data_IF_210834495002
#
_entry.id   IF_210834495002
#
_cell.length_a   1.000
_cell.length_b   1.000
_cell.length_c   1.000
_cell.angle_alpha   90.00
_cell.angle_beta   90.00
_cell.angle_gamma   90.00
#
_symmetry.space_group_name_H-M   'P 1'
#
loop_
_entity.id
_entity.type
_entity.pdbx_description
1 polymer ?
#
# COMPACT_ATOMS: atom_id res chain seq x y z
N UNK A 1 -14.63 -7.93 -15.38
CA UNK A 1 -14.40 -8.38 -14.72
C UNK A 1 -13.90 -7.84 -13.53
N UNK A 2 -13.77 -8.32 -11.94
CA UNK A 2 -13.81 -7.28 -10.42
C UNK A 2 -12.70 -6.97 -10.67
N UNK A 3 -12.59 -5.72 -10.05
CA UNK A 3 -10.96 -5.32 -9.59
C UNK A 3 -10.20 -7.01 -8.49
N UNK A 4 -11.57 -7.48 -7.63
CA UNK A 4 -10.76 -8.80 -6.38
C UNK A 4 -9.91 -9.75 -7.64
N UNK A 5 -10.80 -10.01 -8.34
CA UNK A 5 -10.02 -11.03 -9.59
C UNK A 5 -9.35 -10.85 -10.40
N UNK A 6 -9.03 -9.81 -11.08
CA UNK A 6 -8.30 -9.26 -11.20
C UNK A 6 -6.41 -9.18 -10.51
N UNK A 7 -7.10 -8.40 -9.41
CA UNK A 7 -6.16 -8.81 -8.89
C UNK A 7 -5.31 -9.77 -7.80
N UNK A 8 -6.47 -11.21 -7.83
CA UNK A 8 -6.10 -11.90 -7.50
C UNK A 8 -5.29 -12.80 -8.37
N UNK A 9 -5.99 -12.55 -9.59
CA UNK A 9 -5.14 -13.52 -11.12
C UNK A 9 -3.27 -12.60 -11.06
N UNK A 10 -3.40 -11.39 -11.26
CA UNK A 10 -2.17 -10.95 -11.46
C UNK A 10 -1.08 -11.45 -9.83
N UNK A 11 -1.68 -11.08 -8.68
CA UNK A 11 -0.84 -11.44 -7.72
C UNK A 11 -0.24 -13.25 -7.52
N UNK A 12 -1.05 -14.47 -8.62
CA UNK A 12 -0.66 -15.29 -8.11
C UNK A 12 -1.31 -15.77 -6.93
N UNK A 13 -2.38 -15.02 -6.00
CA UNK A 13 -2.43 -15.21 -4.84
C UNK A 13 -2.46 -16.26 -4.22
N UNK A 14 -3.28 -17.65 -5.24
CA UNK A 14 -3.20 -18.95 -4.39
C UNK A 14 -1.87 -19.78 -4.32
N UNK A 15 -0.87 -18.74 -4.97
CA UNK A 15 0.62 -19.50 -4.85
C UNK A 15 1.22 -19.55 -3.31
N UNK A 16 1.00 -21.09 -2.69
CA UNK A 16 1.99 -20.46 -1.62
C UNK A 16 3.35 -21.46 -1.42
N UNK A 17 4.25 -19.82 -2.01
CA UNK A 17 5.67 -20.17 -1.11
C UNK A 17 5.94 -20.11 0.33
N UNK A 18 6.26 -20.59 1.11
CA UNK A 18 6.58 -20.82 2.47
C UNK A 18 6.99 -19.49 2.79
N UNK A 19 8.18 -18.55 2.39
CA UNK A 19 8.51 -17.64 2.40
C UNK A 19 8.20 -16.66 2.17
N UNK A 20 6.74 -16.14 1.29
CA UNK A 20 6.24 -15.22 0.57
C UNK A 20 4.84 -14.97 1.42
N UNK A 21 4.69 -13.92 1.79
CA UNK A 21 3.02 -13.47 2.66
C UNK A 21 2.59 -12.37 1.74
N UNK A 22 1.47 -12.59 1.53
CA UNK A 22 0.85 -11.67 0.59
C UNK A 22 -0.40 -11.21 1.76
N UNK A 23 -0.18 -9.71 2.06
CA UNK A 23 -1.78 -9.74 2.06
C UNK A 23 -3.07 -8.55 1.17
N UNK A 24 -4.04 -8.33 1.21
CA UNK A 24 -4.91 -7.94 0.38
C UNK A 24 -5.75 -7.28 1.48
N UNK A 25 -6.71 -5.94 0.75
CA UNK A 25 -7.41 -5.11 0.96
C UNK A 25 -8.31 -4.17 -0.24
N UNK A 26 -8.95 -3.81 0.11
CA UNK A 26 -10.26 -3.08 -0.89
C UNK A 26 -10.18 -1.88 -0.68
N UNK A 27 -10.73 -0.87 -1.39
CA UNK A 27 -11.68 0.45 -0.75
C UNK A 27 -12.54 0.66 -1.79
N UNK A 28 -13.04 1.45 -1.33
CA UNK A 28 -14.33 2.47 -2.40
C UNK A 28 -14.22 3.94 -2.09
N UNK A 29 -13.90 4.60 -3.06
CA UNK A 29 -14.29 5.84 -2.37
C UNK A 29 -14.42 7.26 -4.03
N UNK A 30 -14.89 7.93 -3.58
CA UNK A 30 -14.69 8.72 -4.92
C UNK A 30 -15.07 8.20 -6.31
N UNK A 31 -16.21 7.22 -5.85
CA UNK A 31 -16.54 6.25 -7.43
C UNK A 31 -15.67 5.69 -8.19
N UNK A 32 -14.58 5.22 -7.38
CA UNK A 32 -13.59 4.50 -7.33
C UNK A 32 -13.49 3.23 -6.49
N UNK A 33 -13.13 2.09 -7.14
CA UNK A 33 -13.27 0.77 -7.12
C UNK A 33 -11.66 0.63 -7.05
N UNK A 34 -10.64 -0.03 -5.63
CA UNK A 34 -9.40 -0.13 -5.75
C UNK A 34 -9.21 -1.38 -4.77
N UNK A 35 -8.31 -2.49 -5.36
CA UNK A 35 -7.84 -3.60 -4.46
C UNK A 35 -6.36 -3.68 -4.64
N UNK A 36 -5.79 -3.34 -3.79
CA UNK A 36 -4.65 -3.78 -3.18
C UNK A 36 -3.68 -5.66 -2.69
N UNK A 37 -3.03 -6.12 -3.07
CA UNK A 37 -1.75 -7.07 -3.06
C UNK A 37 -0.69 -6.28 -2.61
N UNK A 38 -0.28 -6.92 -1.62
CA UNK A 38 1.37 -6.50 -1.22
C UNK A 38 1.96 -8.00 -1.11
N UNK A 39 3.08 -7.97 -1.56
CA UNK A 39 3.93 -9.31 -1.22
C UNK A 39 5.23 -9.02 -0.13
N UNK A 40 5.07 -9.68 1.12
CA UNK A 40 6.28 -9.03 2.13
C UNK A 40 7.32 -10.79 2.03
N UNK A 41 8.49 -10.71 1.75
CA UNK A 41 9.52 -11.40 2.07
C UNK A 41 9.74 -11.97 3.65
N UNK A 42 10.36 -12.80 3.98
CA UNK A 42 11.02 -12.61 5.18
C UNK A 42 12.85 -12.84 4.98
N UNK A 43 13.33 -11.96 5.43
CA UNK A 43 14.81 -11.90 4.67
C UNK A 43 15.97 -11.82 6.35
N UNK A 44 16.13 -12.82 6.63
CA UNK A 44 17.30 -13.11 7.97
C UNK A 44 16.58 -12.70 9.22
N UNK A 45 15.08 -12.86 9.17
CA UNK A 45 13.70 -12.52 10.28
C UNK A 45 13.19 -11.20 10.02
N UNK A 46 13.55 -10.50 9.87
CA UNK A 46 12.84 -9.33 9.03
C UNK A 46 11.73 -9.00 7.84
N UNK A 47 11.06 -8.52 7.90
CA UNK A 47 9.67 -8.70 6.97
C UNK A 47 10.63 -7.32 5.74
N UNK A 48 10.48 -7.68 4.64
CA UNK A 48 10.70 -6.68 3.32
C UNK A 48 9.59 -6.93 2.57
N UNK A 49 8.94 -5.91 2.44
CA UNK A 49 8.06 -5.48 1.06
C UNK A 49 8.81 -5.48 -0.17
N UNK A 50 8.56 -6.59 -0.93
CA UNK A 50 9.02 -7.02 -2.55
C UNK A 50 8.46 -5.98 -3.53
N UNK A 51 6.79 -6.65 -3.37
CA UNK A 51 5.82 -6.04 -5.14
C UNK A 51 4.47 -6.14 -4.49
N UNK A 52 4.25 -4.70 -5.27
CA UNK A 52 2.16 -4.69 -5.09
C UNK A 52 1.84 -4.61 -6.22
N UNK A 53 0.70 -5.32 -6.64
CA UNK A 53 -0.46 -5.37 -7.02
C UNK A 53 -1.35 -4.45 -7.30
N UNK A 54 -2.12 -3.43 -7.62
CA UNK A 54 -3.42 -3.05 -7.58
C UNK A 54 -4.10 -3.10 -9.07
N UNK A 55 -5.45 -2.87 -8.74
CA UNK A 55 -6.53 -2.98 -9.44
C UNK A 55 -7.65 -2.34 -9.20
N UNK A 56 -7.72 -1.00 -10.34
CA UNK A 56 -8.55 -0.44 -10.17
C UNK A 56 -9.66 0.06 -11.40
N UNK A 57 -10.54 0.17 -10.45
CA UNK A 57 -11.87 0.69 -11.37
C UNK A 57 -12.07 1.75 -11.30
N UNK A 58 -11.91 2.88 -12.40
CA UNK A 58 -12.19 4.59 -12.48
C UNK A 58 -12.71 4.84 -13.77
N UNK A 59 -13.80 4.55 -14.06
CA UNK A 59 -14.30 4.30 -15.43
C UNK A 59 -12.94 4.54 -16.43
N UNK A 60 -13.22 5.13 -17.59
CA UNK A 60 -12.29 5.45 -19.11
C UNK A 60 -10.68 6.24 -18.49
N UNK A 61 -9.85 5.80 -19.00
CA UNK A 61 -8.47 6.35 -18.11
C UNK A 61 -7.76 6.93 -19.45
N UNK A 62 -8.24 8.09 -19.02
CA UNK A 62 -7.69 9.45 -20.17
C UNK A 62 -6.14 9.24 -20.89
N UNK A 63 -5.19 9.40 -19.45
CA UNK A 63 -3.79 9.04 -19.52
C UNK A 63 -3.51 8.01 -18.65
N UNK A 64 -3.20 6.75 -19.41
CA UNK A 64 -3.20 5.78 -18.72
C UNK A 64 -1.11 5.75 -17.84
N UNK A 65 -0.44 6.35 -18.06
CA UNK A 65 1.04 6.62 -17.65
C UNK A 65 0.57 7.83 -15.96
N UNK A 66 -0.30 8.71 -16.82
CA UNK A 66 -0.27 9.85 -15.41
C UNK A 66 -1.06 9.21 -14.74
N UNK A 67 -2.02 8.23 -14.28
CA UNK A 67 -2.86 7.28 -14.14
C UNK A 67 -2.04 6.72 -13.22
N UNK A 68 -1.04 5.63 -13.56
CA UNK A 68 -0.47 4.79 -13.33
C UNK A 68 0.15 5.57 -12.11
N UNK A 69 1.08 6.57 -12.49
CA UNK A 69 1.89 7.33 -11.55
C UNK A 69 1.26 7.77 -10.07
N UNK A 70 -0.48 8.34 -10.44
CA UNK A 70 -0.82 8.96 -9.56
C UNK A 70 -1.27 7.38 -8.24
N UNK A 71 -1.28 6.27 -8.90
CA UNK A 71 -1.87 5.14 -8.01
C UNK A 71 -0.41 4.85 -7.16
N UNK A 72 0.38 4.50 -8.14
CA UNK A 72 1.88 4.26 -7.62
C UNK A 72 2.41 5.20 -6.43
N UNK A 73 2.16 6.51 -6.86
CA UNK A 73 2.57 7.58 -5.68
C UNK A 73 1.22 7.45 -4.54
N UNK A 74 0.14 7.11 -4.38
CA UNK A 74 -0.56 6.86 -3.27
C UNK A 74 -0.50 5.58 -2.30
N UNK A 75 -0.25 4.38 -3.10
CA UNK A 75 0.63 3.34 -2.55
C UNK A 75 1.62 3.30 -1.90
N UNK A 76 2.81 4.14 -2.38
CA UNK A 76 3.96 4.85 -1.56
C UNK A 76 3.57 5.40 -0.43
N UNK A 77 2.49 6.63 -0.93
CA UNK A 77 2.49 7.02 0.41
C UNK A 77 1.88 6.62 1.68
N UNK A 78 0.74 5.60 1.08
CA UNK A 78 -0.11 4.57 2.33
C UNK A 78 0.80 3.86 3.23
N UNK A 79 2.02 3.32 2.10
CA UNK A 79 3.22 2.62 3.12
C UNK A 79 3.90 3.31 4.08
N UNK A 80 4.21 4.96 3.63
CA UNK A 80 5.11 5.92 4.60
C UNK A 80 3.92 6.12 5.93
N UNK A 81 2.80 6.39 5.67
CA UNK A 81 1.60 6.83 6.67
C UNK A 81 1.89 4.84 7.60
N UNK A 82 1.85 4.17 7.15
CA UNK A 82 1.61 2.83 7.63
C UNK A 82 2.81 2.45 8.87
N UNK A 83 3.99 2.87 7.89
CA UNK A 83 5.16 2.68 8.46
C UNK A 83 5.76 3.65 9.47
N UNK A 84 5.90 4.59 9.04
CA UNK A 84 7.01 6.06 9.55
C UNK A 84 6.21 7.05 9.79
N UNK A 85 5.06 7.41 9.22
CA UNK A 85 4.64 8.89 9.72
C UNK A 85 3.68 8.94 10.82
N UNK A 86 4.34 9.84 11.55
CA UNK A 86 3.55 10.35 13.55
C UNK A 86 3.94 11.69 13.64
N UNK A 87 2.63 12.32 13.43
CA UNK A 87 2.58 13.69 14.19
C UNK A 87 2.79 13.99 15.81
N UNK A 88 3.32 14.17 16.52
CA UNK A 88 3.46 14.83 18.14
C UNK A 88 3.29 15.94 18.02
N UNK A 89 2.24 16.24 19.47
CA UNK A 89 1.98 17.41 19.84
C UNK A 89 2.25 17.96 21.54
N UNK A 90 2.86 18.83 21.59
CA UNK A 90 3.57 19.23 22.97
C UNK A 90 2.80 20.45 23.25
N UNK A 91 2.12 20.91 24.32
CA UNK A 91 1.73 21.60 24.78
C UNK A 91 0.31 22.71 23.84
N UNK A 92 -0.07 21.99 22.76
CA UNK A 92 -1.16 22.47 22.15
C UNK A 92 -0.06 23.16 20.58
N UNK A 93 1.10 22.54 20.57
CA UNK A 93 1.92 22.58 19.04
C UNK A 93 2.45 21.52 18.82
N UNK A 94 2.90 21.60 17.52
CA UNK A 94 3.44 20.51 16.50
C UNK A 94 4.56 20.64 17.13
N UNK A 95 5.63 19.45 17.70
CA UNK A 95 6.52 18.84 17.78
C UNK A 95 7.73 19.34 16.83
N UNK A 96 7.10 18.24 15.60
CA UNK A 96 7.98 18.75 14.25
C UNK A 96 7.10 20.04 13.44
N UNK A 97 8.97 20.46 13.45
CA UNK A 97 8.60 22.00 12.72
C UNK A 97 8.78 21.75 10.84
N UNK A 98 9.66 21.03 10.50
CA UNK A 98 9.78 20.44 9.37
C UNK A 98 10.36 18.83 8.89
N UNK A 99 10.59 18.97 7.64
CA UNK A 99 11.05 17.60 7.36
C UNK A 99 12.20 17.03 7.84
N UNK A 100 13.18 17.56 8.41
CA UNK A 100 14.05 17.52 9.16
C UNK A 100 14.06 16.88 9.92
N UNK A 101 12.63 16.92 10.57
CA UNK A 101 12.22 16.31 11.99
C UNK A 101 11.46 15.26 11.89
N UNK A 102 10.29 15.43 10.70
CA UNK A 102 9.25 14.49 10.58
C UNK A 102 9.70 13.53 9.32
N UNK A 103 9.28 12.09 9.90
CA UNK A 103 9.75 10.47 9.56
C UNK A 103 8.80 10.72 8.39
N UNK A 104 9.02 10.46 6.83
CA UNK A 104 8.50 10.11 6.08
C UNK A 104 9.27 8.96 5.02
N UNK A 105 8.62 8.06 4.44
CA UNK A 105 9.16 7.27 3.70
C UNK A 105 9.99 7.76 2.56
N UNK A 106 10.66 7.40 2.30
CA UNK A 106 12.54 7.17 1.28
C UNK A 106 12.16 6.02 0.27
N UNK A 107 12.72 6.80 -1.10
CA UNK A 107 12.68 5.89 -1.95
C UNK A 107 13.61 4.57 -1.76
N UNK A 108 14.46 4.66 -0.86
CA UNK A 108 15.43 3.35 -0.70
C UNK A 108 14.02 2.07 0.03
N UNK A 109 13.17 2.85 0.93
CA UNK A 109 11.78 2.33 1.67
C UNK A 109 10.88 1.51 0.66
N UNK A 110 10.51 2.24 -0.50
CA UNK A 110 9.53 2.10 -1.77
C UNK A 110 9.41 0.66 -1.81
N UNK A 111 8.59 -0.08 -2.60
CA UNK A 111 8.81 -1.79 -3.18
C UNK A 111 9.21 -1.42 -4.10
N UNK A 112 10.31 -2.12 -4.49
CA UNK A 112 11.46 -2.50 -5.99
C UNK A 112 10.44 -2.37 -6.96
N UNK A 113 9.33 -2.75 -6.96
CA UNK A 113 7.77 -2.98 -7.87
C UNK A 113 6.51 -2.77 -7.53
N UNK A 114 5.81 -1.79 -8.36
CA UNK A 114 4.37 -1.88 -8.36
C UNK A 114 4.08 -2.23 -9.97
N UNK A 115 2.39 -2.80 -9.79
CA UNK A 115 2.09 -3.35 -11.18
C UNK A 115 0.49 -2.53 -10.74
N UNK A 116 0.13 -1.73 -11.71
CA UNK A 116 -0.99 -1.17 -11.58
C UNK A 116 -2.05 -1.24 -13.12
N UNK A 117 -3.22 -2.41 -12.31
CA UNK A 117 -4.03 -2.75 -13.69
C UNK A 117 -5.64 -2.06 -14.08
N UNK A 118 -5.67 -1.34 -14.64
CA UNK A 118 -7.07 -0.39 -14.90
C UNK A 118 -8.12 -1.83 -15.49
N UNK A 119 -9.36 -1.88 -14.67
CA UNK A 119 -10.42 -2.04 -15.37
C UNK A 119 -11.02 -1.37 -16.62
N UNK A 120 -10.84 -1.89 -17.65
CA UNK A 120 -11.71 -1.14 -18.90
C UNK A 120 -12.94 -1.30 -18.81
N UNK A 121 -13.80 -0.19 -18.77
CA UNK A 121 -15.06 0.03 -19.40
C UNK A 121 -15.86 1.09 -19.75
N UNK A 122 -16.97 1.92 -20.27
CA UNK A 122 -17.19 2.85 -20.26
C UNK A 122 -17.94 4.06 -19.92
N UNK A 123 -17.36 3.91 -18.45
CA UNK A 123 -18.10 4.55 -17.45
C UNK A 123 -17.21 5.79 -17.46
N UNK A 124 -18.15 7.18 -17.22
CA UNK A 124 -17.27 8.12 -17.06
C UNK A 124 -16.32 8.13 -16.01
N UNK A 125 -15.09 9.25 -16.41
CA UNK A 125 -14.33 8.99 -15.34
C UNK A 125 -14.26 9.24 -14.14
N UNK A 126 -13.67 8.72 -13.33
CA UNK A 126 -14.24 8.83 -11.52
C UNK A 126 -13.20 9.38 -11.02
N UNK A 127 -12.64 9.87 -9.74
CA UNK A 127 -11.72 10.71 -8.48
C UNK A 127 -10.63 9.36 -8.64
N UNK A 128 -8.80 9.56 -9.16
CA UNK A 128 -8.27 8.68 -8.69
C UNK A 128 -7.02 9.02 -8.04
N UNK A 129 -7.34 10.91 -7.13
CA UNK A 129 -6.04 10.94 -6.99
C UNK A 129 -6.00 10.29 -5.04
N UNK A 130 -6.85 9.83 -4.47
CA UNK A 130 -6.77 9.11 -3.44
C UNK A 130 -7.33 7.27 -3.23
N UNK A 131 -7.92 7.10 -3.70
CA UNK A 131 -8.54 5.60 -3.30
C UNK A 131 -7.31 4.44 -3.05
N UNK A 132 -6.42 4.95 -3.87
CA UNK A 132 -5.07 3.78 -3.57
C UNK A 132 -4.47 3.59 -2.60
N UNK A 133 -4.71 4.89 -1.45
CA UNK A 133 -3.74 5.32 -0.21
C UNK A 133 -4.73 4.29 1.01
N UNK A 134 -5.76 4.36 1.27
CA UNK A 134 -6.63 3.12 2.05
C UNK A 134 -6.29 2.06 2.34
N UNK A 135 -6.43 0.93 1.07
CA UNK A 135 -6.02 -0.39 0.83
C UNK A 135 -4.66 -0.05 0.79
N UNK A 136 -4.11 0.48 0.68
CA UNK A 136 -2.31 -0.18 1.02
C UNK A 136 -1.59 -0.17 2.29
N UNK A 137 -2.58 0.32 3.18
CA UNK A 137 -2.16 0.73 4.44
C UNK A 137 -2.87 -0.98 5.34
N UNK A 138 -3.93 -1.01 4.47
CA UNK A 138 -4.77 -2.66 5.02
C UNK A 138 -4.25 -3.87 4.38
N UNK A 139 -3.46 -3.55 3.00
CA UNK A 139 -2.93 -4.48 2.20
C UNK A 139 -1.33 -4.86 3.11
N UNK A 140 -0.53 -4.25 3.68
CA UNK A 140 0.81 -4.22 4.07
C UNK A 140 0.46 -4.97 5.59
N UNK A 141 -0.81 -4.30 6.42
CA UNK A 141 -0.85 -4.86 7.48
C UNK A 141 -1.47 -6.48 7.70
N UNK A 142 -1.81 -6.57 6.58
CA UNK A 142 -1.92 -7.87 6.28
C UNK A 142 -0.99 -9.09 6.10
N UNK A 143 -0.40 -8.31 5.35
CA UNK A 143 0.97 -9.21 4.78
C UNK A 143 1.91 -9.15 5.93
N UNK A 144 2.10 -8.45 6.73
CA UNK A 144 3.13 -8.17 7.68
C UNK A 144 2.63 -9.14 9.20
N UNK A 145 1.11 -9.22 9.18
CA UNK A 145 0.72 -10.04 9.79
C UNK A 145 0.68 -11.69 9.66
N UNK A 146 0.58 -12.31 7.98
CA UNK A 146 1.24 -13.36 7.68
C UNK A 146 2.49 -13.63 7.96
N UNK A 147 3.43 -12.53 7.77
CA UNK A 147 4.89 -12.70 7.78
C UNK A 147 5.25 -13.07 9.18
N UNK A 148 4.22 -12.30 10.11
CA UNK A 148 4.80 -12.40 11.72
C UNK A 148 4.67 -13.20 12.92
N UNK A 149 3.22 -13.35 12.63
CA UNK A 149 2.22 -14.00 13.60
C UNK A 149 1.80 -12.77 14.25
N UNK A 150 2.04 -11.56 14.51
CA UNK A 150 1.72 -10.21 14.86
C UNK A 150 0.91 -9.58 14.80
N UNK A 151 -0.65 -9.33 15.02
CA UNK A 151 -1.52 -8.33 14.49
C UNK A 151 -0.90 -6.67 15.38
N UNK A 152 -0.80 -5.40 13.91
CA UNK A 152 -0.37 -4.21 14.26
C UNK A 152 -1.58 -3.80 14.60
N UNK A 153 -1.70 -2.83 15.48
CA UNK A 153 -3.16 -2.03 15.47
C UNK A 153 -2.67 -0.29 15.85
N UNK A 154 -1.57 -0.45 15.91
CA UNK A 154 -0.76 1.29 16.27
C UNK A 154 0.39 1.57 15.08
N UNK A 155 0.03 2.63 14.70
CA UNK A 155 1.30 3.23 13.73
C UNK A 155 1.45 4.00 14.61
N UNK A 156 2.78 4.00 13.96
CA UNK A 156 3.67 3.58 12.92
C UNK A 156 3.84 2.24 12.90
N UNK A 157 3.86 1.17 12.15
CA UNK A 157 4.97 -0.32 12.24
C UNK A 157 6.34 -0.04 12.47
N UNK A 158 6.79 0.82 12.06
CA UNK A 158 8.16 0.79 12.17
C UNK A 158 8.68 0.64 13.78
N UNK A 159 7.71 1.20 14.98
CA UNK A 159 7.81 1.13 16.00
C UNK A 159 7.62 -0.01 16.63
N UNK A 160 7.02 -1.41 16.31
CA UNK A 160 7.13 -2.52 16.68
C UNK A 160 8.31 -3.15 16.47
N UNK A 161 8.95 -3.74 17.33
CA UNK A 161 10.48 -3.99 17.52
C UNK A 161 11.12 -5.46 16.77
N UNK A 162 9.96 -5.69 16.02
CA UNK A 162 9.91 -7.04 14.96
C UNK A 162 9.36 -6.62 13.62
N UNK A 163 9.34 -5.17 13.10
CA UNK A 163 9.17 -4.94 12.00
C UNK A 163 9.99 -3.62 11.26
N UNK A 164 11.41 -3.93 10.90
CA UNK A 164 11.54 -2.46 9.75
C UNK A 164 11.63 -3.34 8.38
N UNK A 165 11.29 -2.58 7.30
CA UNK A 165 11.56 -2.49 5.84
C UNK A 165 12.63 -1.68 5.96
N UNK A 166 13.86 -2.76 5.57
CA UNK A 166 14.85 -2.75 4.99
C UNK A 166 15.44 -3.63 3.88
#
# INVERSE_FOLDING_TARGET
MCIRDRVKEKSDWDTNASTVHKGVAAYFCHSTYVAVVMEVILKKNQPKLKKVWCAVDCGIVINKEGATNMIEGRIIDGIGHAMYSELKFENGSSVHKNFDTYDFIRHRQSPSEIEVFFVENEITPTGLGEPALPPAVGALANALYKATGSRLYHQPFSKHHEISLV
#
